data_IF_746897680410
#
_entry.id   IF_746897680410
#
_cell.length_a   1.000
_cell.length_b   1.000
_cell.length_c   1.000
_cell.angle_alpha   90.00
_cell.angle_beta   90.00
_cell.angle_gamma   90.00
#
_symmetry.space_group_name_H-M   'P 1'
#
loop_
_entity.id
_entity.type
_entity.pdbx_description
1 polymer ?
#
# COMPACT_ATOMS: atom_id res chain seq x y z
N UNK A 1 56.66 -4.05 -52.21
CA UNK A 1 56.38 -3.81 -50.77
C UNK A 1 54.95 -3.10 -50.64
N UNK A 2 54.41 -2.66 -51.49
CA UNK A 2 52.48 -2.67 -51.49
C UNK A 2 51.60 -3.96 -51.35
N UNK A 3 52.01 -4.92 -51.50
CA UNK A 3 51.28 -6.11 -51.35
C UNK A 3 50.83 -6.22 -49.57
N UNK A 4 51.63 -6.19 -48.72
CA UNK A 4 51.80 -6.68 -47.48
C UNK A 4 51.03 -5.45 -46.63
N UNK A 5 51.23 -4.61 -46.92
CA UNK A 5 49.89 -3.28 -46.34
C UNK A 5 48.18 -3.65 -46.48
N UNK A 6 48.44 -3.64 -47.57
CA UNK A 6 47.13 -4.41 -48.00
C UNK A 6 46.48 -5.45 -47.32
N UNK A 7 47.25 -6.38 -47.52
CA UNK A 7 46.71 -7.76 -46.98
C UNK A 7 46.41 -7.71 -45.55
N UNK A 8 47.06 -6.64 -44.52
CA UNK A 8 47.43 -6.76 -43.15
C UNK A 8 46.17 -5.56 -43.04
N UNK A 9 45.78 -4.58 -43.83
CA UNK A 9 44.40 -3.92 -43.48
C UNK A 9 43.06 -4.60 -43.80
N UNK A 10 43.35 -5.80 -44.43
CA UNK A 10 42.02 -6.62 -44.88
C UNK A 10 41.56 -7.61 -43.58
N UNK A 11 43.13 -8.33 -43.34
CA UNK A 11 43.29 -8.94 -41.59
C UNK A 11 42.31 -8.17 -40.71
N UNK A 12 42.68 -6.83 -40.46
CA UNK A 12 42.03 -6.14 -38.98
C UNK A 12 40.87 -5.89 -39.61
N UNK A 13 39.90 -5.55 -40.79
CA UNK A 13 38.61 -5.09 -41.00
C UNK A 13 37.76 -6.39 -40.72
N UNK A 14 38.25 -7.80 -41.34
CA UNK A 14 37.85 -8.83 -40.84
C UNK A 14 37.67 -9.05 -39.45
N UNK A 15 38.72 -8.99 -38.69
CA UNK A 15 38.80 -9.16 -37.27
C UNK A 15 37.86 -7.72 -36.65
N UNK A 16 37.74 -6.91 -37.11
CA UNK A 16 36.42 -5.78 -36.66
C UNK A 16 35.40 -6.45 -36.95
N UNK A 17 35.23 -6.73 -38.13
CA UNK A 17 33.28 -7.44 -38.18
C UNK A 17 33.26 -8.43 -37.45
N UNK A 18 34.03 -9.29 -36.80
CA UNK A 18 33.99 -10.53 -36.26
C UNK A 18 34.23 -10.08 -34.72
N UNK A 19 34.55 -9.08 -34.53
CA UNK A 19 34.48 -8.46 -32.85
C UNK A 19 33.01 -7.95 -32.95
N UNK A 20 32.13 -7.34 -34.19
CA UNK A 20 30.98 -6.72 -33.99
C UNK A 20 30.21 -7.88 -33.76
N UNK A 21 30.60 -9.45 -34.25
CA UNK A 21 29.58 -10.14 -34.19
C UNK A 21 29.28 -10.66 -32.82
N UNK A 22 30.39 -11.20 -32.43
CA UNK A 22 31.24 -11.76 -30.77
C UNK A 22 30.31 -10.69 -29.77
N UNK A 23 29.94 -9.27 -30.17
CA UNK A 23 29.81 -8.26 -29.08
C UNK A 23 28.19 -7.95 -29.59
N UNK A 24 27.48 -8.92 -30.24
CA UNK A 24 26.03 -8.90 -30.91
C UNK A 24 25.87 -10.21 -30.68
N UNK A 25 25.91 -11.39 -30.29
CA UNK A 25 25.64 -12.65 -29.70
C UNK A 25 26.09 -12.78 -28.39
N UNK A 26 26.68 -12.30 -27.73
CA UNK A 26 27.38 -12.43 -26.37
C UNK A 26 26.22 -12.83 -25.21
N UNK A 27 25.47 -13.54 -24.68
CA UNK A 27 24.23 -13.94 -23.57
C UNK A 27 24.86 -13.10 -22.13
N UNK A 28 26.40 -13.51 -22.05
CA UNK A 28 26.93 -13.06 -21.02
C UNK A 28 28.62 -12.32 -20.99
N UNK A 29 28.98 -11.28 -19.80
CA UNK A 29 30.38 -10.51 -19.80
C UNK A 29 31.03 -11.56 -19.98
N UNK A 30 31.45 -12.37 -19.97
CA UNK A 30 32.55 -13.37 -19.36
C UNK A 30 32.73 -14.00 -21.18
N UNK A 31 31.80 -14.77 -21.82
CA UNK A 31 31.86 -15.22 -22.90
C UNK A 31 31.86 -13.74 -24.03
N UNK A 32 31.55 -12.86 -24.29
CA UNK A 32 32.44 -11.10 -24.53
C UNK A 32 33.80 -11.41 -24.11
N UNK A 33 33.91 -11.50 -22.82
CA UNK A 33 35.22 -10.70 -22.51
C UNK A 33 36.33 -12.04 -23.10
N UNK A 34 36.21 -13.32 -23.34
CA UNK A 34 36.82 -14.16 -23.68
C UNK A 34 36.53 -14.32 -25.31
N UNK A 35 35.92 -13.94 -25.82
CA UNK A 35 35.78 -13.57 -27.26
C UNK A 35 36.65 -12.63 -28.08
N UNK A 36 36.61 -11.02 -27.38
CA UNK A 36 37.38 -9.71 -27.43
C UNK A 36 38.96 -10.02 -27.75
N UNK A 37 39.41 -10.84 -26.19
CA UNK A 37 40.51 -10.88 -25.89
C UNK A 37 40.83 -12.17 -26.72
N UNK A 38 40.32 -12.77 -27.39
CA UNK A 38 41.06 -13.93 -28.35
C UNK A 38 41.25 -13.35 -29.21
N UNK A 39 40.32 -12.54 -30.06
CA UNK A 39 40.38 -11.49 -31.23
C UNK A 39 41.32 -10.61 -31.09
N UNK A 40 41.86 -9.87 -30.12
CA UNK A 40 42.58 -8.95 -29.72
C UNK A 40 43.77 -9.46 -29.78
N UNK A 41 44.12 -10.71 -28.81
CA UNK A 41 45.55 -11.37 -29.38
C UNK A 41 45.84 -11.65 -30.36
N UNK A 42 44.90 -12.45 -30.97
CA UNK A 42 45.34 -12.67 -32.44
C UNK A 42 45.87 -12.10 -33.17
N UNK A 43 45.09 -10.59 -33.53
CA UNK A 43 44.94 -9.45 -34.36
C UNK A 43 46.40 -8.24 -33.93
N UNK A 44 46.84 -8.12 -32.91
CA UNK A 44 48.58 -8.39 -32.40
C UNK A 44 49.42 -9.13 -31.98
N UNK A 45 49.21 -10.43 -32.41
CA UNK A 45 49.90 -10.79 -32.48
C UNK A 45 50.74 -10.92 -31.11
N UNK A 46 49.96 -11.36 -29.65
CA UNK A 46 50.46 -11.35 -28.81
C UNK A 46 49.59 -12.54 -28.25
N UNK A 47 51.30 -12.83 -27.07
CA UNK A 47 51.10 -14.51 -26.69
C UNK A 47 49.94 -14.42 -25.31
N UNK A 48 49.90 -12.96 -24.76
CA UNK A 48 49.32 -13.04 -23.40
C UNK A 48 48.67 -12.03 -22.89
N UNK A 49 47.55 -12.27 -22.35
CA UNK A 49 46.53 -10.89 -22.13
C UNK A 49 45.61 -10.96 -20.88
N UNK A 50 44.77 -10.20 -20.63
CA UNK A 50 43.59 -10.40 -19.89
C UNK A 50 43.05 -8.97 -19.41
N UNK A 51 41.49 -8.91 -19.35
CA UNK A 51 40.67 -8.07 -19.39
C UNK A 51 40.22 -8.30 -17.75
N UNK A 52 40.64 -6.97 -17.26
CA UNK A 52 39.53 -6.76 -15.72
C UNK A 52 38.53 -6.03 -15.74
N UNK A 53 38.04 -5.83 -14.72
CA UNK A 53 36.78 -4.90 -14.38
C UNK A 53 36.87 -4.77 -13.18
N UNK A 54 36.25 -3.48 -13.21
CA UNK A 54 36.30 -2.13 -11.94
C UNK A 54 35.29 -2.65 -11.28
N UNK A 55 34.68 -2.72 -10.26
CA UNK A 55 33.53 -2.43 -9.23
C UNK A 55 33.83 -0.98 -8.42
N UNK A 56 33.07 0.12 -9.09
CA UNK A 56 33.47 1.18 -8.04
C UNK A 56 33.00 1.23 -6.70
N UNK A 57 31.94 0.05 -6.54
CA UNK A 57 31.05 0.12 -5.22
C UNK A 57 32.33 -0.18 -3.91
N UNK A 58 32.53 -1.51 -4.94
CA UNK A 58 33.52 -2.19 -3.85
C UNK A 58 34.87 -2.09 -3.70
N UNK A 59 35.40 -1.02 -4.19
CA UNK A 59 36.67 -0.38 -4.87
C UNK A 59 37.35 -1.57 -5.29
N UNK A 60 37.05 -2.98 -6.37
CA UNK A 60 37.87 -3.79 -6.14
C UNK A 60 38.09 -4.10 -7.89
N UNK A 61 39.08 -4.94 -8.06
CA UNK A 61 39.29 -5.41 -9.50
C UNK A 61 39.62 -7.14 -9.47
N UNK A 62 38.85 -7.22 -10.50
CA UNK A 62 38.63 -8.62 -10.51
C UNK A 62 38.82 -9.09 -12.05
N UNK A 63 39.34 -10.44 -12.77
CA UNK A 63 39.35 -10.68 -14.03
C UNK A 63 37.91 -11.23 -14.85
N UNK A 64 37.92 -10.49 -15.45
CA UNK A 64 36.59 -10.78 -16.44
C UNK A 64 36.97 -11.72 -17.43
N UNK A 65 38.21 -11.78 -18.31
CA UNK A 65 39.32 -12.72 -18.77
C UNK A 65 40.61 -12.73 -18.72
N UNK A 66 41.24 -13.64 -19.60
CA UNK A 66 42.59 -13.90 -19.16
C UNK A 66 42.87 -15.03 -20.24
N UNK A 67 44.08 -14.66 -20.54
CA UNK A 67 45.06 -15.83 -21.59
C UNK A 67 46.61 -16.18 -21.40
N UNK A 68 47.36 -17.69 -20.92
CA UNK A 68 48.24 -17.16 -20.65
C UNK A 68 48.68 -17.04 -19.32
N UNK A 69 47.79 -16.54 -18.38
CA UNK A 69 48.13 -16.26 -16.87
C UNK A 69 47.09 -16.93 -16.46
N UNK A 70 47.21 -17.63 -15.33
CA UNK A 70 46.07 -17.80 -14.06
C UNK A 70 45.20 -16.71 -13.55
N UNK A 71 43.89 -16.22 -13.37
CA UNK A 71 43.11 -15.56 -12.88
C UNK A 71 43.88 -15.72 -10.98
N UNK A 72 43.33 -14.90 -10.73
CA UNK A 72 43.62 -14.33 -9.19
C UNK A 72 42.16 -13.89 -8.39
N UNK A 73 42.55 -13.99 -7.18
CA UNK A 73 41.06 -13.25 -6.37
C UNK A 73 41.17 -11.84 -6.32
N UNK A 74 39.54 -11.29 -6.78
CA UNK A 74 39.55 -9.95 -6.89
C UNK A 74 40.97 -8.78 -5.98
N UNK A 75 40.74 -7.88 -5.62
CA UNK A 75 41.88 -6.97 -4.93
C UNK A 75 41.53 -5.41 -5.27
N UNK A 76 41.77 -5.07 -4.28
CA UNK A 76 41.81 -3.54 -4.13
C UNK A 76 42.61 -2.99 -4.60
N UNK A 77 42.47 -1.52 -5.67
CA UNK A 77 43.51 -0.93 -6.12
C UNK A 77 44.11 0.03 -5.27
N UNK A 78 45.09 0.49 -5.50
CA UNK A 78 45.91 1.80 -5.03
C UNK A 78 45.46 2.92 -5.59
N UNK A 79 45.03 4.05 -4.75
CA UNK A 79 44.87 5.67 -5.13
C UNK A 79 45.92 5.92 -6.45
N UNK A 80 47.53 5.32 -6.44
CA UNK A 80 48.09 5.57 -7.29
C UNK A 80 48.06 4.96 -8.45
N UNK A 81 47.58 3.88 -8.75
CA UNK A 81 47.02 3.09 -9.94
C UNK A 81 46.16 3.48 -10.83
N UNK A 82 44.71 4.00 -9.46
CA UNK A 82 44.53 4.54 -10.23
C UNK A 82 44.30 6.08 -10.74
N UNK A 83 45.20 7.10 -10.29
CA UNK A 83 45.62 8.05 -11.18
C UNK A 83 46.08 7.96 -12.30
N UNK A 84 47.22 6.95 -12.10
CA UNK A 84 47.48 6.43 -13.16
C UNK A 84 46.73 6.21 -14.23
N UNK A 85 45.71 5.53 -14.10
CA UNK A 85 45.05 4.85 -15.39
C UNK A 85 44.22 5.95 -15.65
N UNK A 86 44.03 6.86 -14.93
CA UNK A 86 43.08 8.44 -15.14
C UNK A 86 43.85 9.07 -15.98
N UNK A 87 45.20 9.37 -15.96
CA UNK A 87 46.02 9.91 -16.83
C UNK A 87 46.62 9.40 -18.24
N UNK A 88 45.63 8.24 -18.49
CA UNK A 88 45.89 7.72 -19.52
C UNK A 88 44.45 7.17 -20.47
N UNK A 89 43.13 7.86 -19.80
CA UNK A 89 41.89 7.90 -20.16
C UNK A 89 41.87 7.31 -21.46
N UNK A 90 42.34 8.25 -22.77
CA UNK A 90 41.95 8.28 -23.94
C UNK A 90 43.04 7.83 -24.36
N UNK A 91 43.56 6.75 -24.05
CA UNK A 91 45.08 6.38 -24.93
C UNK A 91 45.29 5.34 -24.26
N UNK A 92 47.02 4.75 -24.60
CA UNK A 92 47.22 3.62 -24.01
C UNK A 92 48.51 4.24 -23.04
N UNK A 93 48.67 3.30 -21.87
CA UNK A 93 50.55 3.17 -21.69
C UNK A 93 50.94 2.26 -21.74
N UNK A 94 52.47 2.29 -22.42
CA UNK A 94 53.51 1.43 -22.36
C UNK A 94 54.15 1.08 -21.01
N UNK A 95 54.18 -0.21 -20.59
CA UNK A 95 54.95 -0.25 -19.19
C UNK A 95 56.26 -0.70 -19.59
N UNK A 96 57.42 0.32 -18.84
CA UNK A 96 58.68 0.05 -19.12
C UNK A 96 59.22 -0.73 -17.34
N UNK A 97 60.26 -1.38 -17.69
CA UNK A 97 60.67 -2.13 -16.04
C UNK A 97 60.59 -0.85 -15.31
N UNK A 98 60.27 -1.58 -13.96
CA UNK A 98 60.26 -1.23 -12.99
C UNK A 98 59.34 -0.02 -12.62
N UNK A 99 58.13 0.00 -13.19
CA UNK A 99 56.89 1.25 -13.18
C UNK A 99 56.26 1.27 -11.52
N UNK A 100 56.96 2.20 -10.72
CA UNK A 100 56.66 2.50 -9.41
C UNK A 100 54.92 2.24 -8.94
N UNK A 101 53.96 2.60 -9.81
CA UNK A 101 52.60 2.62 -9.52
C UNK A 101 51.84 1.26 -9.83
N UNK A 102 52.65 0.00 -10.29
CA UNK A 102 52.41 -1.30 -10.37
C UNK A 102 52.78 -1.65 -8.90
N UNK A 103 51.33 -2.49 -8.18
CA UNK A 103 51.61 -2.73 -6.90
C UNK A 103 51.05 -3.94 -6.64
N UNK A 104 51.20 -4.72 -5.45
CA UNK A 104 50.03 -5.79 -4.86
C UNK A 104 50.32 -6.79 -6.33
N UNK A 105 48.77 -7.46 -6.46
CA UNK A 105 48.45 -8.76 -7.53
C UNK A 105 48.80 -8.43 -8.74
N UNK A 106 48.22 -6.60 -8.76
CA UNK A 106 48.73 -6.22 -10.15
C UNK A 106 50.14 -6.55 -10.88
N UNK A 107 50.91 -6.49 -9.88
CA UNK A 107 52.65 -5.98 -9.82
C UNK A 107 52.35 -7.94 -10.26
N UNK A 108 52.15 -8.60 -9.65
CA UNK A 108 52.03 -10.18 -9.67
C UNK A 108 51.76 -10.49 -11.61
N UNK A 109 50.55 -10.43 -11.83
CA UNK A 109 50.19 -10.06 -13.10
C UNK A 109 51.17 -9.84 -14.54
N UNK A 110 51.37 -8.59 -13.80
CA UNK A 110 52.66 -7.96 -15.12
C UNK A 110 53.68 -8.64 -15.30
N UNK A 111 54.17 -8.89 -14.36
CA UNK A 111 55.49 -10.11 -14.22
C UNK A 111 55.05 -11.35 -14.96
N UNK A 112 54.34 -11.83 -14.75
CA UNK A 112 53.76 -13.57 -15.31
C UNK A 112 53.30 -13.24 -16.92
N UNK A 113 52.51 -12.00 -17.00
CA UNK A 113 52.25 -11.74 -18.13
C UNK A 113 53.02 -11.04 -19.62
N UNK A 114 53.93 -10.61 -18.61
CA UNK A 114 55.15 -10.01 -19.39
C UNK A 114 54.62 -8.53 -20.17
N UNK A 115 53.63 -8.00 -19.02
CA UNK A 115 52.24 -7.17 -20.14
C UNK A 115 53.46 -5.98 -20.12
N UNK A 116 53.20 -5.09 -21.56
CA UNK A 116 53.76 -4.62 -22.49
C UNK A 116 52.59 -2.62 -22.44
N UNK A 117 51.06 -3.27 -22.74
CA UNK A 117 50.26 -2.55 -23.27
C UNK A 117 49.41 -2.27 -21.91
N UNK A 118 48.52 -1.15 -21.73
CA UNK A 118 47.58 -1.23 -20.75
C UNK A 118 46.64 0.22 -21.24
N UNK A 119 45.53 -0.35 -21.43
CA UNK A 119 44.26 0.21 -22.18
C UNK A 119 43.20 0.56 -20.80
N UNK A 120 43.28 1.41 -19.81
CA UNK A 120 42.07 1.70 -19.26
C UNK A 120 41.09 1.70 -20.24
N UNK A 121 39.63 1.59 -19.45
CA UNK A 121 38.46 1.11 -20.16
C UNK A 121 37.54 2.16 -19.35
N UNK A 122 37.41 3.80 -20.09
CA UNK A 122 36.73 4.39 -19.29
C UNK A 122 35.38 4.75 -20.28
N UNK A 123 34.09 4.72 -19.42
CA UNK A 123 32.86 5.17 -20.44
C UNK A 123 32.94 6.64 -19.52
N UNK A 124 32.86 7.55 -20.19
CA UNK A 124 32.84 9.33 -19.80
C UNK A 124 33.41 9.52 -18.65
N UNK A 125 33.60 9.73 -17.45
CA UNK A 125 33.99 9.75 -16.07
C UNK A 125 34.42 7.85 -15.64
N UNK A 126 33.95 7.14 -16.09
CA UNK A 126 33.94 5.99 -15.13
C UNK A 126 34.75 4.72 -15.98
N UNK A 127 35.61 4.84 -14.70
CA UNK A 127 36.30 3.19 -14.90
C UNK A 127 35.78 2.41 -15.50
N UNK A 128 35.29 1.11 -16.28
CA UNK A 128 34.80 -0.06 -16.36
C UNK A 128 36.05 -1.20 -15.76
N UNK A 129 36.96 -1.20 -16.08
CA UNK A 129 37.70 -2.40 -16.67
C UNK A 129 39.56 -1.48 -16.96
N UNK A 130 40.33 -2.46 -17.19
CA UNK A 130 41.52 -2.43 -17.77
C UNK A 130 41.87 -3.74 -18.72
N UNK A 131 42.56 -3.43 -19.93
CA UNK A 131 43.18 -4.11 -21.06
C UNK A 131 44.34 -4.23 -20.68
N UNK A 132 44.91 -5.18 -20.76
CA UNK A 132 46.46 -5.61 -20.43
C UNK A 132 47.06 -6.78 -21.76
N UNK A 133 48.34 -6.34 -22.30
CA UNK A 133 48.21 -7.02 -23.47
C UNK A 133 49.66 -7.23 -23.20
N UNK A 134 50.16 -8.66 -23.35
CA UNK A 134 51.80 -8.84 -23.10
C UNK A 134 52.83 -8.63 -24.45
N UNK A 135 53.42 -9.32 -24.63
CA UNK A 135 54.59 -9.23 -25.36
C UNK A 135 54.34 -10.15 -26.85
N UNK A 136 54.73 -9.44 -27.95
CA UNK A 136 54.42 -10.00 -29.39
C UNK A 136 54.87 -11.55 -29.44
N UNK A 137 54.30 -12.36 -30.55
CA UNK A 137 54.82 -13.51 -30.32
C UNK A 137 56.69 -13.51 -30.67
N UNK A 138 57.09 -12.39 -32.03
CA UNK A 138 58.19 -12.39 -32.31
C UNK A 138 59.05 -11.50 -31.71
N UNK A 139 58.89 -11.00 -30.24
CA UNK A 139 59.39 -10.18 -29.25
C UNK A 139 59.49 -9.02 -30.13
N UNK A 140 58.89 -8.62 -30.73
CA UNK A 140 59.36 -7.47 -31.72
C UNK A 140 58.54 -5.95 -30.78
N UNK A 141 58.73 -4.92 -30.50
CA UNK A 141 57.80 -3.80 -30.50
C UNK A 141 56.51 -3.74 -31.09
N UNK A 142 55.78 -2.74 -30.31
CA UNK A 142 53.73 -2.59 -30.92
C UNK A 142 54.26 -1.33 -31.96
N UNK A 143 53.72 -1.90 -33.46
CA UNK A 143 53.92 -0.40 -34.17
C UNK A 143 52.89 0.61 -33.44
N UNK A 144 52.46 1.55 -34.32
CA UNK A 144 51.70 2.81 -34.22
C UNK A 144 50.48 2.12 -34.62
N UNK A 145 50.40 1.34 -35.84
CA UNK A 145 49.21 0.62 -36.40
C UNK A 145 48.80 0.09 -35.19
N UNK A 146 49.49 -1.02 -34.45
CA UNK A 146 48.87 -1.71 -33.36
C UNK A 146 48.29 -1.53 -32.51
N UNK A 147 48.98 -0.08 -31.74
CA UNK A 147 48.41 0.68 -30.90
C UNK A 147 47.14 1.41 -31.40
N UNK A 148 46.89 1.70 -32.55
CA UNK A 148 45.38 2.02 -33.11
C UNK A 148 44.27 1.06 -33.15
N UNK A 149 44.79 0.17 -33.38
CA UNK A 149 43.81 -1.28 -33.05
C UNK A 149 43.40 -1.50 -31.76
N UNK A 150 44.63 -1.55 -31.19
CA UNK A 150 43.73 -1.75 -30.18
C UNK A 150 43.17 -0.98 -29.05
N UNK A 151 43.13 0.56 -29.36
CA UNK A 151 42.82 1.41 -28.82
C UNK A 151 41.48 1.07 -28.98
N UNK A 152 40.97 1.12 -30.53
CA UNK A 152 39.30 1.12 -31.07
C UNK A 152 39.48 -0.28 -30.82
N UNK A 153 39.31 -1.33 -30.30
CA UNK A 153 39.10 -2.53 -28.99
C UNK A 153 38.99 -2.74 -28.25
N UNK A 154 39.83 -1.13 -27.33
CA UNK A 154 39.65 -1.12 -26.25
C UNK A 154 38.16 -0.20 -26.29
N UNK A 155 37.63 0.17 -27.40
CA UNK A 155 36.79 1.53 -27.24
C UNK A 155 35.22 0.81 -27.34
N UNK A 156 35.65 0.15 -28.05
CA UNK A 156 34.62 -1.17 -28.49
C UNK A 156 34.35 -2.20 -27.31
N UNK A 157 35.38 -2.87 -26.59
CA UNK A 157 35.00 -3.51 -25.25
C UNK A 157 34.88 -2.25 -24.34
N UNK A 158 34.59 -1.62 -24.11
CA UNK A 158 34.26 -0.27 -23.40
C UNK A 158 32.59 -0.08 -23.46
N UNK A 159 32.37 -0.22 -24.34
CA UNK A 159 30.97 0.01 -25.23
C UNK A 159 30.65 -0.99 -24.42
N UNK A 160 30.37 -1.98 -24.83
CA UNK A 160 29.86 -3.86 -24.45
C UNK A 160 30.15 -4.00 -22.97
N UNK A 161 31.03 -3.75 -22.54
CA UNK A 161 31.09 -3.83 -20.84
C UNK A 161 30.08 -2.86 -20.68
N UNK A 162 29.60 -1.72 -20.83
CA UNK A 162 28.86 -0.81 -20.28
C UNK A 162 27.30 -0.88 -20.55
N UNK A 163 27.06 -1.17 -21.71
CA UNK A 163 25.60 -2.06 -21.80
C UNK A 163 25.66 -3.01 -21.13
N UNK A 164 26.20 -4.19 -20.86
CA UNK A 164 26.27 -5.20 -20.28
C UNK A 164 25.62 -4.92 -18.88
N UNK A 165 26.71 -4.03 -18.06
CA UNK A 165 26.28 -3.22 -17.12
C UNK A 165 24.98 -2.33 -16.79
N UNK A 166 24.33 -1.95 -18.26
CA UNK A 166 23.00 -1.17 -17.99
C UNK A 166 22.17 -2.41 -18.08
N UNK A 167 22.12 -3.68 -18.86
CA UNK A 167 21.17 -4.78 -18.94
C UNK A 167 21.47 -4.99 -17.41
N UNK A 168 22.68 -5.38 -16.61
CA UNK A 168 22.38 -5.85 -15.52
C UNK A 168 21.75 -5.61 -14.58
N UNK A 169 21.78 -4.41 -14.81
CA UNK A 169 21.48 -3.29 -13.47
C UNK A 169 19.64 -3.30 -13.62
N UNK A 170 19.11 -3.25 -15.26
CA UNK A 170 18.05 -2.99 -14.95
C UNK A 170 17.25 -4.37 -14.92
N UNK A 171 18.04 -5.50 -14.94
CA UNK A 171 17.38 -6.60 -14.75
C UNK A 171 17.13 -7.23 -13.09
N UNK A 172 18.19 -6.17 -12.22
CA UNK A 172 18.14 -6.41 -10.79
C UNK A 172 16.77 -5.24 -10.39
N UNK A 173 16.99 -4.20 -11.11
CA UNK A 173 16.15 -3.17 -10.64
C UNK A 173 14.35 -3.92 -10.99
N UNK A 174 14.75 -4.18 -12.24
CA UNK A 174 12.95 -4.89 -12.60
C UNK A 174 12.54 -6.22 -11.51
N UNK A 175 13.60 -7.09 -11.53
CA UNK A 175 13.44 -7.85 -10.26
C UNK A 175 12.88 -7.27 -8.98
N UNK A 176 13.29 -6.13 -8.32
CA UNK A 176 13.14 -5.70 -7.19
C UNK A 176 11.94 -5.04 -7.12
N UNK A 177 11.95 -4.95 -8.56
CA UNK A 177 10.11 -3.72 -8.47
C UNK A 177 9.19 -5.05 -8.90
N UNK A 178 9.55 -6.14 -9.37
CA UNK A 178 8.37 -7.28 -8.93
C UNK A 178 7.74 -7.62 -7.98
N UNK A 179 8.90 -7.69 -7.48
CA UNK A 179 8.81 -8.30 -5.63
C UNK A 179 8.10 -7.23 -5.05
N UNK A 180 8.17 -5.77 -5.08
CA UNK A 180 7.45 -4.93 -4.38
C UNK A 180 6.18 -4.91 -4.98
N UNK A 181 5.39 -5.14 -6.14
CA UNK A 181 4.23 -4.98 -6.79
C UNK A 181 3.73 -6.61 -6.43
N UNK A 182 4.44 -7.44 -6.24
CA UNK A 182 3.69 -8.44 -5.67
C UNK A 182 3.51 -8.81 -3.83
N UNK A 183 4.31 -7.70 -3.43
CA UNK A 183 4.05 -7.58 -2.11
C UNK A 183 2.87 -6.51 -1.65
N UNK A 184 2.77 -5.52 -2.50
CA UNK A 184 1.80 -4.37 -2.79
C UNK A 184 0.59 -4.72 -3.30
N UNK A 185 0.58 -5.99 -4.31
CA UNK A 185 -1.00 -6.96 -4.51
C UNK A 185 -1.55 -7.62 -3.42
N UNK A 186 -0.62 -7.76 -2.98
CA UNK A 186 -0.69 -9.03 -1.74
C UNK A 186 -1.67 -8.41 -0.77
N UNK A 187 -1.01 -6.91 -0.21
CA UNK A 187 -1.34 -5.99 1.15
C UNK A 187 -3.02 -5.53 0.62
N UNK A 188 -2.70 -5.30 -0.73
CA UNK A 188 -4.11 -5.02 -1.54
C UNK A 188 -5.32 -5.64 -1.31
N UNK A 189 -5.05 -6.96 -1.73
CA UNK A 189 -6.12 -8.30 -1.64
C UNK A 189 -6.36 -8.26 0.12
N UNK A 190 -5.84 -8.25 0.91
CA UNK A 190 -5.89 -8.37 1.60
C UNK A 190 -6.57 -6.84 2.48
N UNK A 191 -6.46 -6.20 1.90
CA UNK A 191 -7.30 -4.85 2.18
C UNK A 191 -8.66 -4.56 1.97
N UNK A 192 -8.91 -4.76 0.38
CA UNK A 192 -10.33 -5.54 0.59
C UNK A 192 -11.23 -6.34 1.38
N UNK A 193 -10.27 -7.43 0.82
CA UNK A 193 -10.87 -8.31 1.94
C UNK A 193 -11.60 -8.01 3.04
N UNK A 194 -10.99 -7.61 4.11
CA UNK A 194 -11.08 -6.86 5.65
C UNK A 194 -12.01 -5.63 5.29
N UNK A 195 -11.75 -4.36 3.97
CA UNK A 195 -12.67 -3.78 4.10
C UNK A 195 -14.27 -4.16 3.76
N UNK A 196 -14.31 -5.48 3.42
CA UNK A 196 -16.06 -5.89 3.40
C UNK A 196 -16.60 -6.42 4.69
N UNK A 197 -16.00 -6.71 5.84
CA UNK A 197 -16.24 -7.01 6.88
C UNK A 197 -16.93 -5.89 7.32
N UNK A 198 -18.47 -6.10 8.02
CA UNK A 198 -18.85 -4.66 8.63
C UNK A 198 -18.91 -5.28 10.24
N UNK A 199 -19.19 -6.38 10.27
CA UNK A 199 -18.87 -7.11 11.82
C UNK A 199 -17.47 -6.38 12.42
N UNK A 200 -17.46 -5.90 13.39
CA UNK A 200 -16.07 -5.79 14.39
C UNK A 200 -15.58 -6.75 15.00
N UNK A 201 -16.17 -7.90 15.59
CA UNK A 201 -16.02 -8.97 15.82
C UNK A 201 -15.25 -10.29 15.01
N UNK A 202 -15.94 -10.39 13.71
CA UNK A 202 -16.05 -11.02 12.67
C UNK A 202 -14.34 -10.53 11.98
N UNK A 203 -14.55 -9.60 11.79
CA UNK A 203 -13.23 -8.71 11.55
C UNK A 203 -11.99 -8.41 12.03
N UNK A 204 -12.12 -8.77 13.51
CA UNK A 204 -11.06 -9.03 14.20
C UNK A 204 -10.73 -10.46 14.37
N UNK A 205 -11.19 -11.12 14.36
CA UNK A 205 -11.05 -12.60 13.76
C UNK A 205 -10.32 -13.07 12.45
N UNK A 206 -10.83 -12.72 11.23
CA UNK A 206 -10.38 -12.56 10.17
C UNK A 206 -8.83 -11.88 10.07
N UNK A 207 -8.14 -10.45 10.42
CA UNK A 207 -7.41 -10.33 10.71
C UNK A 207 -6.53 -11.01 11.49
N UNK A 208 -6.55 -11.53 12.58
CA UNK A 208 -5.68 -12.36 13.17
C UNK A 208 -5.64 -13.35 12.77
N UNK A 209 -6.66 -13.92 11.96
CA UNK A 209 -6.23 -15.45 11.34
C UNK A 209 -5.23 -14.97 10.65
N UNK A 210 -5.24 -14.53 9.25
CA UNK A 210 -4.96 -13.84 8.06
C UNK A 210 -3.30 -13.57 8.70
N UNK A 211 -2.93 -13.18 9.91
CA UNK A 211 -1.86 -12.22 10.73
C UNK A 211 -0.68 -13.38 10.90
N UNK A 212 -1.64 -14.46 11.60
CA UNK A 212 -0.98 -16.30 12.10
C UNK A 212 -0.30 -16.46 10.84
N UNK A 213 -1.53 -16.85 9.99
CA UNK A 213 -0.76 -17.81 8.89
C UNK A 213 0.27 -17.18 8.05
N UNK A 214 0.42 -15.45 7.77
CA UNK A 214 1.02 -14.87 6.76
C UNK A 214 2.55 -14.99 7.74
N UNK A 215 2.74 -14.84 9.01
CA UNK A 215 3.73 -14.88 9.91
C UNK A 215 3.90 -16.02 10.52
N UNK A 216 3.71 -17.24 10.41
CA UNK A 216 3.33 -18.24 10.74
C UNK A 216 3.95 -18.34 12.28
N UNK A 217 2.73 -17.63 12.92
CA UNK A 217 2.67 -17.67 14.39
C UNK A 217 2.30 -18.66 15.27
N UNK A 218 2.45 -19.14 16.25
CA UNK A 218 2.11 -20.09 16.82
C UNK A 218 0.79 -19.52 17.52
N UNK A 219 0.81 -18.97 18.08
CA UNK A 219 -0.43 -18.02 18.92
C UNK A 219 -0.45 -16.59 18.34
N UNK A 220 -1.55 -16.48 18.41
CA UNK A 220 -2.40 -15.13 18.47
C UNK A 220 -3.31 -14.47 19.27
N UNK A 221 -3.12 -13.19 19.60
CA UNK A 221 -4.19 -12.40 19.85
C UNK A 221 -4.65 -10.90 20.01
N UNK A 222 -5.71 -10.43 19.92
CA UNK A 222 -6.25 -9.29 19.41
C UNK A 222 -6.72 -8.72 20.54
N UNK A 223 -6.44 -7.24 21.29
CA UNK A 223 -7.03 -6.33 22.04
C UNK A 223 -7.51 -5.54 22.13
N UNK A 224 -8.50 -4.97 22.69
CA UNK A 224 -9.02 -3.41 22.65
C UNK A 224 -8.83 -2.63 23.65
N UNK A 225 -9.13 -1.68 23.44
CA UNK A 225 -8.93 -0.74 24.83
C UNK A 225 -10.30 -0.71 24.71
N UNK A 226 -11.20 -0.93 25.66
CA UNK A 226 -12.70 0.20 26.16
C UNK A 226 -12.48 1.44 27.18
N UNK A 227 -13.06 2.82 27.11
CA UNK A 227 -13.21 4.01 27.61
C UNK A 227 -13.33 3.50 29.26
N UNK A 228 -12.76 4.08 29.82
CA UNK A 228 -12.35 3.97 31.35
C UNK A 228 -11.73 2.22 31.98
N UNK A 229 -11.54 1.61 30.77
CA UNK A 229 -11.29 0.12 31.92
C UNK A 229 -9.47 0.60 31.53
N UNK A 230 -8.98 0.03 32.72
CA UNK A 230 -7.25 -0.09 32.51
C UNK A 230 -6.63 -1.70 31.86
N UNK A 231 -7.77 -2.55 31.68
CA UNK A 231 -7.66 -3.99 31.31
C UNK A 231 -8.05 -3.98 30.29
N UNK A 232 -7.30 -4.46 29.14
CA UNK A 232 -6.92 -4.45 27.53
C UNK A 232 -8.31 -6.11 27.57
N UNK A 233 -9.05 -6.22 26.35
CA UNK A 233 -10.18 -6.52 26.66
C UNK A 233 -9.79 -7.53 25.22
N UNK A 234 -9.88 -8.81 25.24
CA UNK A 234 -9.57 -10.06 24.27
C UNK A 234 -10.79 -9.70 23.12
N UNK A 235 -10.71 -9.78 21.80
CA UNK A 235 -11.93 -9.54 20.88
C UNK A 235 -11.36 -11.00 20.30
N UNK A 236 -10.94 -11.50 19.57
CA UNK A 236 -10.43 -13.01 19.52
C UNK A 236 -8.73 -13.17 19.66
N UNK A 237 -8.63 -14.55 19.72
CA UNK A 237 -7.75 -15.80 19.99
C UNK A 237 -7.33 -16.46 19.30
N UNK A 238 -6.20 -17.16 18.84
CA UNK A 238 -5.87 -17.87 18.85
C UNK A 238 -5.01 -18.93 18.81
N UNK A 239 -5.04 -20.40 19.52
CA UNK A 239 -4.52 -21.53 20.41
C UNK A 239 -4.19 -20.84 21.76
N UNK A 240 -5.12 -19.92 22.63
CA UNK A 240 -4.95 -19.87 23.74
C UNK A 240 -5.57 -20.82 24.62
N UNK A 241 -5.57 -22.14 24.64
CA UNK A 241 -6.06 -23.25 25.44
C UNK A 241 -6.61 -22.98 27.01
N UNK A 242 -5.17 -22.68 27.24
CA UNK A 242 -4.77 -22.45 28.86
C UNK A 242 -5.76 -21.14 29.27
N UNK A 243 -6.14 -20.06 28.56
CA UNK A 243 -6.88 -19.21 28.99
C UNK A 243 -6.17 -18.24 28.32
N UNK A 244 -6.84 -17.02 28.31
CA UNK A 244 -6.42 -15.62 28.19
C UNK A 244 -5.79 -14.84 29.26
N UNK A 245 -4.43 -13.98 29.29
CA UNK A 245 -4.19 -13.44 30.24
C UNK A 245 -4.37 -12.09 30.70
N UNK A 246 -4.69 -11.76 31.25
CA UNK A 246 -5.19 -9.79 31.52
C UNK A 246 -4.09 -9.12 31.38
N UNK A 247 -4.09 -8.57 29.87
CA UNK A 247 -3.30 -7.36 30.06
C UNK A 247 -3.86 -6.51 30.42
N UNK A 248 -2.86 -5.41 31.42
CA UNK A 248 -3.44 -4.09 32.09
C UNK A 248 -2.63 -3.13 30.59
N UNK A 249 -3.33 -2.17 30.38
CA UNK A 249 -2.63 -0.87 29.39
C UNK A 249 -1.83 -0.07 30.45
N UNK A 250 -1.60 -0.36 32.05
CA UNK A 250 -0.37 0.21 32.85
C UNK A 250 1.26 -0.46 32.49
N UNK A 251 0.90 -1.46 31.70
CA UNK A 251 2.57 -2.04 31.34
C UNK A 251 3.40 -1.25 30.52
N UNK A 252 4.53 -1.03 30.81
CA UNK A 252 5.24 0.17 30.15
C UNK A 252 5.26 -0.31 28.57
N UNK A 253 5.45 -1.35 27.76
CA UNK A 253 5.40 -1.52 26.85
C UNK A 253 4.24 -0.62 25.92
N UNK A 254 2.67 -0.84 26.44
CA UNK A 254 2.02 0.37 25.70
C UNK A 254 1.78 1.24 25.70
N UNK A 255 2.79 1.41 26.75
CA UNK A 255 2.92 3.16 26.92
C UNK A 255 3.74 3.76 25.86
N UNK A 256 4.73 3.16 25.59
CA UNK A 256 6.24 3.23 25.06
C UNK A 256 5.52 3.06 23.29
N UNK A 257 4.35 1.98 22.98
CA UNK A 257 4.21 1.83 21.54
C UNK A 257 3.09 3.24 21.17
N UNK A 258 2.27 3.41 22.59
CA UNK A 258 1.49 4.55 22.09
C UNK A 258 1.94 5.93 22.27
N UNK A 259 3.14 6.31 22.66
CA UNK A 259 4.23 7.41 22.44
C UNK A 259 5.43 7.07 20.94
N UNK A 260 5.19 6.42 20.33
CA UNK A 260 6.02 6.28 19.38
C UNK A 260 5.00 5.52 18.42
N UNK A 261 4.07 5.17 18.44
CA UNK A 261 2.85 4.67 18.08
C UNK A 261 3.82 3.32 16.57
N UNK A 262 5.04 2.72 17.45
CA UNK A 262 5.64 1.77 16.44
C UNK A 262 5.54 -0.01 17.21
N UNK A 263 5.39 -0.88 16.73
CA UNK A 263 5.16 -1.88 17.24
C UNK A 263 6.41 -2.14 17.52
N UNK A 264 6.77 -3.17 18.57
CA UNK A 264 7.98 -3.71 19.33
C UNK A 264 8.38 -5.69 18.47
N UNK A 265 9.41 -6.08 18.85
CA UNK A 265 9.71 -7.19 19.10
C UNK A 265 10.52 -7.44 19.55
N UNK A 266 10.23 -8.78 20.69
CA UNK A 266 10.78 -9.75 21.67
C UNK A 266 11.24 -10.71 21.48
N UNK A 267 12.62 -11.22 21.44
CA UNK A 267 13.49 -12.07 21.55
C UNK A 267 13.80 -12.92 22.98
N UNK A 268 14.16 -14.01 22.86
CA UNK A 268 14.60 -14.78 24.29
C UNK A 268 15.66 -14.37 25.29
N UNK A 269 16.58 -13.06 24.25
CA UNK A 269 17.30 -12.38 24.69
C UNK A 269 16.62 -11.58 25.88
N UNK A 270 16.12 -10.67 25.60
CA UNK A 270 15.26 -9.63 26.39
C UNK A 270 13.69 -9.66 27.16
N UNK A 271 14.28 -10.24 28.16
CA UNK A 271 13.32 -11.13 28.88
C UNK A 271 12.23 -9.64 29.64
N UNK A 272 11.00 -9.22 28.71
CA UNK A 272 10.34 -8.22 29.26
C UNK A 272 9.05 -9.09 30.44
N UNK A 273 8.30 -7.68 30.84
CA UNK A 273 6.86 -7.95 31.56
C UNK A 273 5.90 -8.69 30.96
N UNK A 274 5.67 -8.96 29.79
CA UNK A 274 5.15 -9.18 28.94
C UNK A 274 5.03 -10.38 28.73
N UNK A 275 6.74 -10.92 28.13
CA UNK A 275 6.75 -12.23 27.94
C UNK A 275 6.65 -13.15 29.61
N UNK A 276 6.83 -13.00 30.66
CA UNK A 276 6.49 -13.10 31.88
C UNK A 276 4.78 -13.82 31.73
N UNK A 277 4.12 -12.43 31.58
CA UNK A 277 2.75 -12.98 31.55
C UNK A 277 1.88 -13.98 30.90
N UNK A 278 2.25 -13.90 29.20
CA UNK A 278 1.95 -14.28 28.05
C UNK A 278 2.61 -15.82 28.36
N UNK A 279 4.26 -15.65 29.21
CA UNK A 279 4.67 -17.46 29.11
C UNK A 279 5.27 -17.42 27.60
N UNK A 280 5.52 -16.80 26.99
CA UNK A 280 6.02 -16.92 25.61
C UNK A 280 7.16 -15.96 25.55
N UNK A 281 8.39 -16.38 24.69
CA UNK A 281 9.50 -15.94 24.54
C UNK A 281 9.87 -15.59 23.59
N UNK A 282 9.28 -15.64 22.29
CA UNK A 282 9.47 -14.47 20.97
C UNK A 282 8.04 -14.35 20.82
N UNK A 283 7.79 -12.64 21.10
CA UNK A 283 6.81 -11.70 20.60
C UNK A 283 7.25 -11.00 19.84
N UNK A 284 5.65 -10.53 18.84
CA UNK A 284 5.95 -9.33 18.35
C UNK A 284 4.30 -8.68 18.69
N UNK A 285 4.07 -7.58 19.22
CA UNK A 285 3.38 -6.06 19.31
C UNK A 285 3.36 -4.98 18.92
N UNK A 286 2.00 -5.03 17.93
CA UNK A 286 1.36 -4.14 17.33
C UNK A 286 0.24 -3.00 17.30
N UNK A 287 0.63 -2.20 17.64
CA UNK A 287 -0.93 -1.22 17.80
C UNK A 287 -1.87 -1.17 16.65
N UNK A 288 -2.95 -1.56 17.06
CA UNK A 288 -3.97 -1.18 16.38
C UNK A 288 -4.74 0.47 16.23
N UNK A 289 -3.84 1.23 15.41
CA UNK A 289 -3.83 2.58 15.37
C UNK A 289 -4.62 3.04 13.91
N UNK A 290 -6.00 3.88 13.91
CA UNK A 290 -6.54 4.76 13.48
C UNK A 290 -6.23 6.40 13.40
N UNK A 291 -6.04 7.40 12.55
CA UNK A 291 -5.88 8.67 12.79
C UNK A 291 -5.28 9.04 14.47
N UNK A 292 -3.79 8.31 14.27
CA UNK A 292 -3.42 8.71 15.12
C UNK A 292 -3.86 8.07 16.69
N UNK A 293 -5.07 7.69 16.87
CA UNK A 293 -5.51 6.82 17.99
C UNK A 293 -5.51 5.52 17.69
N UNK A 294 -4.71 5.07 19.15
CA UNK A 294 -4.46 3.36 19.21
C UNK A 294 -5.78 3.22 19.75
N UNK A 295 -6.59 2.18 19.35
CA UNK A 295 -7.84 1.60 19.80
C UNK A 295 -7.54 -0.26 20.02
N UNK A 296 -6.18 -0.83 19.61
CA UNK A 296 -5.92 -1.64 20.60
C UNK A 296 -4.37 -2.48 20.01
N UNK A 297 -4.16 -3.42 20.48
CA UNK A 297 -2.90 -4.41 20.27
C UNK A 297 -3.39 -5.58 19.34
N UNK A 298 -2.52 -5.91 18.42
CA UNK A 298 -2.10 -7.31 17.90
C UNK A 298 -1.01 -8.13 18.27
N UNK A 299 -0.76 -9.15 19.22
CA UNK A 299 -0.17 -9.59 19.80
C UNK A 299 0.12 -11.04 19.11
N UNK A 300 1.33 -11.52 18.53
CA UNK A 300 1.59 -12.70 17.63
C UNK A 300 2.88 -13.25 18.67
N UNK A 301 2.95 -14.42 18.42
CA UNK A 301 3.86 -15.51 19.53
C UNK A 301 4.82 -16.70 19.06
N UNK A 302 5.86 -16.79 18.61
CA UNK A 302 6.47 -17.85 18.41
C UNK A 302 6.53 -18.10 16.68
N UNK A 303 7.33 -17.48 16.22
CA UNK A 303 7.58 -17.70 14.38
C UNK A 303 8.21 -19.13 14.20
N UNK A 304 7.21 -19.95 13.72
CA UNK A 304 7.33 -21.26 13.39
C UNK A 304 7.97 -21.44 12.30
N UNK A 305 9.63 -22.04 11.99
CA UNK A 305 9.90 -22.12 10.32
C UNK A 305 10.15 -23.71 10.48
N UNK A 306 10.78 -24.51 9.45
CA UNK A 306 11.31 -25.84 8.87
C UNK A 306 11.96 -25.98 10.14
N UNK A 307 12.92 -24.81 10.28
CA UNK A 307 14.19 -25.74 11.32
C UNK A 307 13.63 -25.40 13.11
N UNK A 308 12.69 -24.75 13.33
CA UNK A 308 12.37 -24.93 14.61
C UNK A 308 11.09 -23.23 15.07
N UNK A 309 11.41 -22.48 16.21
CA UNK A 309 10.78 -21.64 16.29
C UNK A 309 12.04 -20.39 16.37
N UNK A 310 11.97 -19.61 15.75
CA UNK A 310 12.62 -18.42 15.23
C UNK A 310 11.66 -16.96 16.01
N UNK A 311 12.92 -15.64 16.46
CA UNK A 311 12.38 -14.74 16.38
C UNK A 311 11.88 -13.85 15.27
N UNK A 312 10.67 -13.28 15.35
CA UNK A 312 10.25 -12.08 14.48
C UNK A 312 11.35 -10.46 14.08
N UNK A 313 11.37 -10.85 12.50
CA UNK A 313 12.34 -9.77 11.97
C UNK A 313 11.45 -8.30 12.15
N UNK A 314 12.74 -7.48 11.67
CA UNK A 314 11.80 -6.07 11.32
C UNK A 314 10.93 -6.22 10.20
N UNK A 315 11.27 -6.91 8.94
CA UNK A 315 10.23 -7.27 7.85
C UNK A 315 8.77 -7.66 8.12
N UNK A 316 8.69 -8.64 9.40
CA UNK A 316 7.54 -8.93 10.07
C UNK A 316 7.14 -7.63 10.43
N UNK A 317 7.29 -7.41 11.60
CA UNK A 317 7.10 -6.15 12.03
C UNK A 317 6.53 -5.11 11.36
N UNK A 318 7.44 -4.74 9.57
CA UNK A 318 6.54 -3.58 8.93
C UNK A 318 5.23 -4.08 8.41
N UNK A 319 5.45 -5.71 7.79
CA UNK A 319 4.15 -6.71 7.30
C UNK A 319 2.85 -6.71 8.48
N UNK A 320 3.14 -6.84 9.64
CA UNK A 320 2.44 -6.83 10.48
C UNK A 320 1.80 -5.57 10.88
N UNK A 321 2.60 -4.44 10.95
CA UNK A 321 2.36 -3.22 11.15
C UNK A 321 1.66 -2.50 9.97
N UNK A 322 1.52 -2.73 8.74
CA UNK A 322 0.53 -2.42 7.81
C UNK A 322 -0.94 -3.08 7.56
N UNK A 323 -0.77 -4.49 8.13
CA UNK A 323 -1.98 -5.10 8.32
C UNK A 323 -2.95 -4.63 9.61
N UNK A 324 -2.20 -4.26 10.36
CA UNK A 324 -2.79 -3.90 12.27
C UNK A 324 -3.47 -2.45 11.48
N UNK A 325 -2.80 -1.63 10.70
CA UNK A 325 -3.24 -0.20 10.63
C UNK A 325 -4.46 -0.41 9.44
N UNK A 326 -4.05 -1.38 8.69
CA UNK A 326 -5.45 -1.79 7.96
C UNK A 326 -6.81 -2.22 8.48
N UNK A 327 -6.87 -2.91 9.30
CA UNK A 327 -7.31 -3.58 10.06
C UNK A 327 -8.36 -2.05 11.23
N UNK A 328 -7.29 -1.28 11.72
CA UNK A 328 -8.15 -0.29 12.50
C UNK A 328 -8.96 0.45 11.49
N UNK A 329 -8.21 1.26 10.84
CA UNK A 329 -9.49 1.83 9.99
C UNK A 329 -10.71 1.24 9.62
N UNK A 330 -10.77 -0.49 9.09
CA UNK A 330 -11.84 -1.22 8.46
C UNK A 330 -12.79 -1.29 10.18
N UNK A 331 -11.91 -1.18 11.19
CA UNK A 331 -12.89 -1.27 12.48
C UNK A 331 -13.41 0.28 12.79
N UNK A 332 -12.85 1.16 12.48
CA UNK A 332 -13.37 2.73 12.47
C UNK A 332 -14.61 2.60 11.60
N UNK A 333 -14.93 1.72 10.15
CA UNK A 333 -15.84 2.01 9.71
C UNK A 333 -16.51 1.32 10.04
N UNK A 334 -16.42 0.33 10.23
CA UNK A 334 -17.56 -0.80 11.05
C UNK A 334 -18.03 -0.23 12.30
N UNK A 335 -17.61 0.41 13.24
CA UNK A 335 -18.14 1.32 14.05
C UNK A 335 -19.03 2.15 13.96
N UNK A 336 -18.76 3.08 12.57
CA UNK A 336 -19.43 4.03 12.08
C UNK A 336 -20.66 3.50 11.44
N UNK A 337 -20.20 2.99 10.78
CA UNK A 337 -21.56 1.85 9.84
C UNK A 337 -22.72 1.62 10.89
N UNK A 338 -22.34 1.03 12.01
CA UNK A 338 -23.05 0.13 13.39
C UNK A 338 -23.73 1.61 14.19
N UNK A 339 -22.95 2.35 14.09
CA UNK A 339 -23.92 3.42 15.13
C UNK A 339 -24.77 4.54 14.13
N UNK A 340 -24.61 4.69 12.67
CA UNK A 340 -25.28 5.24 11.66
C UNK A 340 -26.81 4.31 11.60
N UNK A 341 -26.71 3.17 11.48
CA UNK A 341 -27.33 1.64 11.31
C UNK A 341 -28.31 2.04 12.63
N UNK A 342 -27.77 2.02 13.80
CA UNK A 342 -28.54 2.21 15.67
C UNK A 342 -28.89 2.80 15.28
N UNK A 343 -28.61 4.28 14.88
CA UNK A 343 -29.90 5.75 14.77
C UNK A 343 -30.58 6.15 13.87
N UNK A 344 -30.04 5.29 12.58
CA UNK A 344 -31.62 5.20 11.95
C UNK A 344 -32.78 4.32 12.29
N UNK A 345 -32.47 3.07 12.63
CA UNK A 345 -33.31 2.23 13.27
C UNK A 345 -34.29 2.45 14.63
N UNK A 346 -33.43 3.41 15.60
CA UNK A 346 -33.87 4.02 16.70
C UNK A 346 -35.18 4.99 15.90
N UNK A 347 -34.36 6.12 14.88
CA UNK A 347 -35.30 7.38 14.40
C UNK A 347 -36.59 6.29 13.97
N UNK A 348 -36.51 5.29 13.36
CA UNK A 348 -37.33 4.28 12.52
C UNK A 348 -38.41 3.91 13.71
N UNK A 349 -37.68 3.36 14.35
CA UNK A 349 -38.89 3.07 15.40
C UNK A 349 -39.74 4.00 16.36
N UNK A 350 -38.86 4.99 17.06
CA UNK A 350 -39.45 6.18 17.09
C UNK A 350 -40.61 6.22 16.36
N UNK A 351 -40.36 7.19 15.26
CA UNK A 351 -41.85 7.23 14.28
C UNK A 351 -42.86 5.92 13.98
N UNK A 352 -42.46 4.62 14.87
CA UNK A 352 -43.14 3.73 14.38
C UNK A 352 -43.85 3.70 15.44
N UNK A 353 -43.46 4.01 16.37
CA UNK A 353 -43.91 4.45 17.99
C UNK A 353 -45.25 5.43 17.81
N UNK A 354 -45.06 6.60 16.99
CA UNK A 354 -46.53 7.40 17.26
C UNK A 354 -47.24 7.00 16.67
N UNK A 355 -48.43 7.34 17.40
CA UNK A 355 -49.58 7.18 16.59
C UNK A 355 -49.93 8.60 15.92
N UNK A 356 -48.91 9.99 16.07
CA UNK A 356 -49.60 11.29 14.97
C UNK A 356 -48.61 10.17 13.32
N UNK A 357 -49.64 10.74 12.58
CA UNK A 357 -48.96 10.41 10.99
C UNK A 357 -48.19 11.33 10.90
N UNK A 358 -47.05 11.07 10.71
CA UNK A 358 -46.13 11.76 10.22
C UNK A 358 -45.32 11.48 8.51
N UNK A 359 -46.04 12.67 7.69
CA UNK A 359 -45.50 12.85 6.26
C UNK A 359 -44.67 13.87 5.67
N UNK A 360 -43.51 13.39 5.03
CA UNK A 360 -42.57 14.32 4.34
C UNK A 360 -42.16 14.63 3.13
N UNK A 361 -42.55 15.94 2.80
CA UNK A 361 -42.65 16.54 1.46
C UNK A 361 -41.07 16.96 1.20
N UNK A 362 -40.93 17.07 -0.34
CA UNK A 362 -39.57 17.01 -0.90
C UNK A 362 -39.87 18.74 -1.56
N UNK A 363 -38.87 19.78 -1.52
CA UNK A 363 -38.92 20.94 -2.17
C UNK A 363 -39.59 21.55 -3.47
N UNK A 364 -40.26 20.55 -3.73
CA UNK A 364 -41.73 20.43 -5.42
C UNK A 364 -42.56 19.59 -4.75
N UNK A 365 -43.19 19.25 -3.00
CA UNK A 365 -44.48 18.93 -3.25
C UNK A 365 -44.54 17.06 -3.51
N UNK A 366 -43.53 16.29 -3.83
CA UNK A 366 -43.60 15.25 -3.69
C UNK A 366 -43.35 14.71 -2.28
N UNK A 367 -44.24 13.62 -1.73
CA UNK A 367 -43.86 12.94 -1.10
C UNK A 367 -42.60 11.83 -1.18
N UNK A 368 -41.41 12.24 0.11
CA UNK A 368 -40.10 11.67 0.20
C UNK A 368 -40.38 10.53 1.37
N UNK A 369 -41.15 11.04 2.43
CA UNK A 369 -41.71 9.62 3.74
C UNK A 369 -43.18 9.79 4.36
N UNK A 370 -43.30 8.91 5.01
CA UNK A 370 -44.49 8.44 5.53
C UNK A 370 -44.22 7.35 6.83
N UNK A 371 -44.54 7.77 7.73
CA UNK A 371 -44.33 6.88 8.90
C UNK A 371 -46.21 5.91 8.90
N UNK A 372 -45.72 4.69 9.71
CA UNK A 372 -46.86 3.88 9.83
C UNK A 372 -48.16 4.28 10.07
N UNK A 373 -48.68 5.13 11.48
CA UNK A 373 -49.43 5.76 11.31
C UNK A 373 -49.86 6.86 10.53
N UNK A 374 -49.24 7.10 9.61
CA UNK A 374 -49.74 7.77 8.47
C UNK A 374 -50.57 7.15 7.67
N UNK A 375 -49.69 6.10 7.25
CA UNK A 375 -50.71 5.19 6.01
C UNK A 375 -51.58 4.35 6.87
N UNK A 376 -52.03 4.43 7.94
CA UNK A 376 -53.28 3.95 8.89
C UNK A 376 -54.05 4.84 8.79
N UNK A 377 -53.86 6.00 9.05
CA UNK A 377 -55.11 7.19 8.94
C UNK A 377 -55.28 7.24 7.72
N UNK A 378 -54.47 7.05 6.59
CA UNK A 378 -54.88 7.63 5.04
C UNK A 378 -55.40 6.66 4.39
N UNK A 379 -55.29 5.36 5.20
CA UNK A 379 -55.57 3.92 4.78
C UNK A 379 -55.14 3.24 2.89
N UNK A 380 -54.10 4.05 3.18
CA UNK A 380 -53.10 3.63 1.71
C UNK A 380 -52.17 2.36 1.97
N UNK A 381 -51.69 1.67 0.91
CA UNK A 381 -50.27 1.46 0.77
C UNK A 381 -49.45 2.09 1.00
N UNK A 382 -47.71 2.17 1.17
CA UNK A 382 -46.52 3.16 1.03
C UNK A 382 -46.38 3.04 -0.50
N UNK A 383 -46.54 2.11 -1.29
CA UNK A 383 -46.17 2.51 -2.89
C UNK A 383 -47.00 3.20 -3.63
N UNK A 384 -48.60 3.52 -3.14
CA UNK A 384 -49.21 4.24 -3.44
C UNK A 384 -49.12 6.01 -2.77
N UNK A 385 -48.48 6.26 -1.95
CA UNK A 385 -47.74 7.56 -1.81
C UNK A 385 -46.98 7.79 -1.67
N UNK A 386 -46.00 7.51 -1.57
CA UNK A 386 -44.50 7.60 -1.75
C UNK A 386 -44.07 8.14 -3.32
N UNK A 387 -43.48 9.25 -3.56
CA UNK A 387 -43.13 9.39 -4.64
C UNK A 387 -44.29 10.50 -5.43
N UNK A 388 -44.94 10.60 -4.90
CA UNK A 388 -46.70 11.23 -5.49
C UNK A 388 -46.71 12.24 -5.17
N UNK A 389 -47.09 13.31 -5.47
CA UNK A 389 -47.40 14.71 -5.06
C UNK A 389 -49.09 15.46 -3.96
N UNK A 390 -48.66 15.87 -3.05
CA UNK A 390 -49.10 16.14 -1.98
C UNK A 390 -51.09 16.39 -2.88
N UNK A 391 -50.98 17.14 -3.60
CA UNK A 391 -52.10 17.24 -4.38
C UNK A 391 -53.16 16.52 -4.75
N UNK A 392 -52.11 15.64 -5.50
CA UNK A 392 -52.91 13.94 -5.45
C UNK A 392 -53.22 13.13 -4.66
N UNK A 393 -52.72 13.43 -3.78
CA UNK A 393 -53.14 12.27 -2.37
C UNK A 393 -54.16 13.29 -1.68
N UNK A 394 -54.26 14.53 -1.72
CA UNK A 394 -55.05 14.80 -0.97
C UNK A 394 -55.99 16.04 -2.18
N UNK A 395 -56.40 15.33 -3.19
CA UNK A 395 -57.70 15.90 -4.64
C UNK A 395 -58.54 16.45 -3.82
N UNK A 396 -59.16 15.59 -2.89
CA UNK A 396 -60.89 15.63 -2.30
C UNK A 396 -60.77 16.67 -1.40
N UNK A 397 -59.84 17.36 -1.08
CA UNK A 397 -59.54 18.13 0.68
C UNK A 397 -58.83 19.50 0.17
N UNK A 398 -59.16 20.18 -0.50
CA UNK A 398 -58.86 21.22 -0.68
C UNK A 398 -58.33 22.12 0.51
N UNK A 399 -58.56 22.36 1.50
CA UNK A 399 -58.76 22.76 3.06
C UNK A 399 -57.02 22.65 3.21
N UNK A 400 -56.53 20.74 2.86
CA UNK A 400 -55.13 20.36 3.09
C UNK A 400 -54.59 21.23 2.50
N UNK A 401 -54.99 21.26 0.94
CA UNK A 401 -54.14 21.65 0.10
C UNK A 401 -53.30 23.27 0.26
N UNK A 402 -55.03 23.61 0.49
CA UNK A 402 -54.48 25.47 1.17
C UNK A 402 -53.55 25.45 2.39
N UNK A 403 -53.68 24.60 3.53
CA UNK A 403 -53.11 24.98 4.52
C UNK A 403 -51.48 24.43 3.93
N UNK A 404 -51.25 23.07 3.33
CA UNK A 404 -49.85 23.16 2.81
C UNK A 404 -49.00 24.26 2.27
N UNK A 405 -49.85 24.69 1.53
CA UNK A 405 -49.34 25.80 0.01
C UNK A 405 -49.29 27.06 0.77
N UNK A 406 -50.41 27.83 2.02
CA UNK A 406 -49.73 28.59 3.05
C UNK A 406 -48.90 28.27 4.12
N UNK A 407 -48.39 27.41 4.29
CA UNK A 407 -47.31 26.90 4.91
C UNK A 407 -45.64 27.33 4.04
N UNK A 408 -45.87 26.84 3.16
CA UNK A 408 -45.09 26.99 2.41
C UNK A 408 -44.89 27.87 1.18
N UNK A 409 -45.21 29.11 1.10
CA UNK A 409 -45.77 30.47 0.98
C UNK A 409 -44.78 31.50 1.54
N UNK A 410 -45.43 31.39 3.16
CA UNK A 410 -45.12 31.61 4.59
C UNK A 410 -43.96 31.43 5.29
N UNK A 411 -43.65 30.71 4.99
CA UNK A 411 -42.46 29.12 5.59
C UNK A 411 -42.44 29.35 7.09
N UNK A 412 -43.77 29.05 7.45
CA UNK A 412 -44.38 29.15 8.66
C UNK A 412 -45.22 27.55 8.95
N UNK A 413 -45.04 27.74 10.17
CA UNK A 413 -46.02 26.11 10.77
C UNK A 413 -47.38 26.77 10.86
N UNK A 414 -47.97 26.05 10.04
CA UNK A 414 -49.61 26.44 9.68
C UNK A 414 -49.90 25.08 10.55
N UNK A 415 -51.33 25.09 11.33
CA UNK A 415 -52.16 23.98 11.80
C UNK A 415 -53.51 24.32 11.60
N UNK A 416 -54.25 23.30 11.45
CA UNK A 416 -55.44 23.21 11.55
C UNK A 416 -56.15 22.01 12.70
N UNK A 417 -57.67 22.32 13.58
CA UNK A 417 -58.12 21.11 13.81
C UNK A 417 -59.72 20.75 13.61
N UNK A 418 -59.64 19.90 14.09
CA UNK A 418 -60.90 19.22 13.64
C UNK A 418 -61.31 19.12 11.89
N UNK A 419 -60.58 19.14 11.13
CA UNK A 419 -60.46 18.69 9.71
C UNK A 419 -61.02 17.47 9.59
N UNK A 420 -61.85 17.51 8.43
CA UNK A 420 -62.85 16.29 7.67
C UNK A 420 -61.75 15.57 6.82
N UNK A 421 -60.79 14.87 6.82
CA UNK A 421 -59.92 14.09 6.07
C UNK A 421 -61.12 12.90 4.92
N UNK A 422 -61.12 12.80 3.79
CA UNK A 422 -61.51 11.83 3.31
C UNK A 422 -60.70 11.07 2.67
N UNK A 423 -60.59 9.58 3.49
CA UNK A 423 -59.95 8.45 3.52
C UNK A 423 -60.75 7.58 2.07
N UNK A 424 -59.78 6.86 2.09
CA UNK A 424 -60.56 5.65 0.73
C UNK A 424 -61.79 4.96 1.13
N UNK A 425 -61.72 4.85 2.46
CA UNK A 425 -63.15 3.67 3.06
C UNK A 425 -64.21 4.81 4.08
N UNK A 426 -63.58 5.99 4.66
CA UNK A 426 -64.45 6.89 5.66
C UNK A 426 -63.78 7.97 5.63
N UNK A 427 -64.87 8.87 6.28
CA UNK A 427 -64.23 10.17 6.55
C UNK A 427 -64.02 10.11 7.70
N UNK A 428 -62.93 10.80 8.42
CA UNK A 428 -61.77 10.21 9.53
C UNK A 428 -61.84 12.19 9.73
N UNK A 429 -62.05 12.62 10.93
CA UNK A 429 -61.85 13.71 11.90
C UNK A 429 -60.33 13.75 12.16
N UNK A 430 -59.23 14.70 11.98
CA UNK A 430 -57.99 15.03 11.64
C UNK A 430 -57.42 16.48 12.87
N UNK A 431 -56.34 16.18 13.73
CA UNK A 431 -55.83 17.72 13.62
C UNK A 431 -54.73 17.20 12.37
N UNK A 432 -54.31 18.82 11.61
CA UNK A 432 -53.23 18.94 11.24
C UNK A 432 -51.93 19.85 11.58
N UNK A 433 -50.43 19.71 10.88
CA UNK A 433 -49.95 20.83 11.20
C UNK A 433 -48.94 20.30 10.17
N UNK A 434 -48.62 21.52 9.62
CA UNK A 434 -47.26 21.91 8.72
C UNK A 434 -46.13 22.51 9.12
N UNK A 435 -44.94 22.42 8.93
CA UNK A 435 -44.47 22.74 9.02
C UNK A 435 -43.13 22.84 8.08
N UNK A 436 -42.08 23.74 7.72
CA UNK A 436 -41.35 24.06 7.46
C UNK A 436 -39.79 23.08 8.00
N UNK A 437 -39.30 22.29 6.41
CA UNK A 437 -37.80 21.61 7.28
C UNK A 437 -37.06 22.08 6.87
N UNK A 438 -35.99 22.62 7.54
CA UNK A 438 -34.81 23.37 7.48
C UNK A 438 -33.73 21.86 7.27
N UNK A 439 -32.30 22.91 6.91
CA UNK A 439 -31.29 22.09 6.91
C UNK A 439 -30.32 23.05 8.58
N UNK A 440 -29.44 22.64 8.77
CA UNK A 440 -28.67 23.03 9.87
C UNK A 440 -28.50 24.40 9.57
N UNK A 441 -28.23 24.97 7.89
CA UNK A 441 -27.83 25.99 7.66
C UNK A 441 -29.37 26.67 7.66
N UNK A 442 -30.21 26.74 7.59
CA UNK A 442 -31.62 27.25 7.50
C UNK A 442 -32.17 27.25 6.28
N UNK A 443 -31.76 26.52 5.40
CA UNK A 443 -32.19 26.54 3.74
C UNK A 443 -33.40 25.55 3.99
N UNK A 444 -34.39 25.45 3.04
CA UNK A 444 -35.67 25.05 3.61
C UNK A 444 -35.29 23.70 2.50
N UNK A 445 -35.47 22.64 2.69
CA UNK A 445 -35.50 21.33 2.68
C UNK A 445 -36.71 20.34 2.38
N UNK A 446 -37.89 21.18 2.34
CA UNK A 446 -39.58 21.31 1.99
C UNK A 446 -40.45 20.97 3.18
N UNK A 447 -41.40 20.30 3.15
CA UNK A 447 -42.03 20.19 4.30
C UNK A 447 -42.47 18.96 5.46
N UNK A 448 -42.83 19.14 6.66
CA UNK A 448 -43.71 17.87 7.36
C UNK A 448 -44.48 18.23 7.61
N UNK A 449 -45.72 17.31 7.40
CA UNK A 449 -46.93 17.32 8.17
C UNK A 449 -47.27 15.82 9.26
N UNK A 450 -47.66 16.77 10.17
CA UNK A 450 -48.19 15.81 11.37
C UNK A 450 -49.80 15.36 11.09
N UNK A 451 -50.37 14.34 11.25
CA UNK A 451 -51.57 14.23 11.20
C UNK A 451 -51.97 13.33 12.28
N UNK A 452 -53.42 13.74 12.96
CA UNK A 452 -53.51 13.02 14.23
C UNK A 452 -55.02 13.01 14.29
N UNK A 453 -55.26 10.91 14.37
CA UNK A 453 -56.56 10.91 14.03
C UNK A 453 -57.27 11.03 15.74
N UNK A 454 -58.22 11.79 15.68
CA UNK A 454 -59.05 12.93 16.88
C UNK A 454 -60.76 11.89 17.05
N UNK A 455 -60.43 11.19 15.69
CA UNK A 455 -61.87 10.64 15.27
C UNK A 455 -63.10 10.16 16.98
N UNK A 456 -62.18 9.18 17.82
CA UNK A 456 -62.65 8.98 18.49
C UNK A 456 -63.23 9.98 20.00
N UNK A 457 -62.03 10.99 20.23
CA UNK A 457 -62.10 12.13 20.97
C UNK A 457 -63.21 13.26 20.48
N UNK A 458 -63.42 13.11 18.86
CA UNK A 458 -64.73 13.52 18.29
C UNK A 458 -66.19 13.18 18.99
N UNK A 459 -66.22 12.39 18.84
CA UNK A 459 -67.30 10.92 18.88
C UNK A 459 -67.82 11.53 20.32
N UNK A 460 -66.76 11.26 21.07
CA UNK A 460 -67.13 11.54 22.40
C UNK A 460 -67.28 12.89 22.69
N UNK A 461 -67.07 13.58 22.49
CA UNK A 461 -67.17 15.44 22.47
C UNK A 461 -68.92 15.41 22.13
N UNK A 462 -68.82 14.83 20.94
CA UNK A 462 -70.14 15.52 20.13
C UNK A 462 -71.12 14.74 20.88
N UNK A 463 -70.94 13.21 21.64
CA UNK A 463 -71.94 12.10 22.49
C UNK A 463 -71.95 13.31 23.39
N UNK A 464 -71.27 13.64 24.07
CA UNK A 464 -71.33 14.59 25.14
C UNK A 464 -72.08 15.55 25.30
N UNK A 465 -71.57 16.32 24.54
CA UNK A 465 -72.83 18.02 23.66
C UNK A 465 -74.02 17.56 23.77
N UNK A 466 -74.56 16.30 23.28
CA UNK A 466 -75.74 15.89 23.36
C UNK A 466 -76.77 15.87 24.31
N UNK A 467 -75.41 15.13 25.64
CA UNK A 467 -76.33 14.85 26.64
C UNK A 467 -76.22 15.49 28.08
N UNK A 468 -75.69 16.40 27.76
CA UNK A 468 -75.07 17.84 28.80
C UNK A 468 -75.35 18.69 28.11
N UNK A 469 -75.58 20.28 29.27
CA UNK A 469 -76.07 21.35 28.94
C UNK A 469 -74.60 22.01 28.56
N UNK A 470 -74.67 23.14 27.71
CA UNK A 470 -73.53 23.77 26.82
C UNK A 470 -72.64 24.64 27.93
N UNK A 471 -73.17 25.00 28.86
CA UNK A 471 -72.43 25.50 30.06
C UNK A 471 -70.85 24.25 30.42
N UNK A 472 -71.77 23.34 30.97
CA UNK A 472 -71.01 22.80 31.87
C UNK A 472 -70.02 21.89 30.85
N UNK A 473 -70.16 21.74 29.27
CA UNK A 473 -68.87 21.62 28.62
C UNK A 473 -67.88 22.50 28.08
N UNK A 474 -68.86 23.80 28.28
CA UNK A 474 -67.53 24.73 27.88
C UNK A 474 -66.91 24.88 29.63
N UNK A 475 -67.10 24.67 30.82
CA UNK A 475 -66.44 24.54 32.36
C UNK A 475 -65.51 23.19 32.04
N UNK A 476 -66.04 22.03 31.58
CA UNK A 476 -64.59 21.14 31.64
C UNK A 476 -64.00 20.74 30.51
N UNK A 477 -64.13 21.55 29.46
CA UNK A 477 -62.92 21.75 28.08
C UNK A 477 -62.23 23.19 28.30
#
# INVERSE_FOLDING_TARGET
MKGGETDQLEYYLSSLDELGEVLINADRARSVGVGILRLTLGTVMASKGAIFLYNNQDNQISFLSTRGVEPYDPFKPTKAFLAKLEKYRNGHAFLKDKEKWITGQFKKYVSQSKTKVVLPLYHKNNLLGVLCIGEKFMREEYSSIDIKILEIIANHLTKALYNYQLINNVEEKTTEINLKLLELETLFDISVAISSVLDVDELGEEVLWRSVGILNASKGLMVVQKEGSPILNPVCNFNWDDGIPLLSRKLQIFKNIEETNRGVIFSSENKNSIQKKLREENLIVVPLSAKEKTQGYMILCNKETRIGVEPFSEMDLDLLTALCNQAAVAMDNAKLFKEITKEKQFNESILGSIATGVITLDPIGEIDSINVAGLNILKMEKSDVIGNHYMYLFEKDDHIIELVTLSELENETKSDLNVSLQTVSKETVVNISVAPRLDPEGNKQGLVMAVEDISDVSKVKNTFKRYVSKQVVDELL
#
